data_IF_651029977792
#
_entry.id   IF_651029977792
#
_cell.length_a   1.000
_cell.length_b   1.000
_cell.length_c   1.000
_cell.angle_alpha   90.00
_cell.angle_beta   90.00
_cell.angle_gamma   90.00
#
_symmetry.space_group_name_H-M   'P 1'
#
loop_
_entity.id
_entity.type
_entity.pdbx_description
1 polymer ?
#
# COMPACT_ATOMS: atom_id res chain seq x y z
N UNK A 1 33.03 18.17 40.61
CA UNK A 1 32.44 17.55 39.20
C UNK A 1 32.46 17.79 37.66
N UNK A 2 33.74 17.35 37.29
CA UNK A 2 33.49 17.47 36.25
C UNK A 2 34.04 16.15 35.11
N UNK A 3 34.82 15.44 35.65
CA UNK A 3 35.44 13.97 35.18
C UNK A 3 34.41 13.13 35.21
N UNK A 4 33.14 12.66 35.80
CA UNK A 4 32.43 11.49 35.44
C UNK A 4 31.55 11.95 34.22
N UNK A 5 31.19 12.96 34.16
CA UNK A 5 30.87 13.22 32.66
C UNK A 5 31.60 12.74 31.43
N UNK A 6 32.70 13.18 31.22
CA UNK A 6 33.45 12.96 30.11
C UNK A 6 33.65 11.44 30.02
N UNK A 7 33.68 11.12 31.37
CA UNK A 7 33.47 9.40 31.00
C UNK A 7 32.32 8.78 30.10
N UNK A 8 31.32 9.12 30.55
CA UNK A 8 29.41 9.04 30.39
C UNK A 8 29.81 9.62 28.55
N UNK A 9 29.91 10.23 28.34
CA UNK A 9 29.95 11.01 26.70
C UNK A 9 31.23 9.87 26.11
N UNK A 10 32.05 9.50 26.59
CA UNK A 10 32.78 8.77 25.39
C UNK A 10 32.36 7.15 25.55
N UNK A 11 31.75 6.70 26.56
CA UNK A 11 31.33 5.49 26.46
C UNK A 11 29.72 5.84 25.73
N UNK A 12 28.92 6.36 25.77
CA UNK A 12 28.07 6.86 24.90
C UNK A 12 28.48 6.93 23.21
N UNK A 13 29.51 7.93 22.93
CA UNK A 13 30.09 7.58 21.88
C UNK A 13 30.89 6.33 21.43
N UNK A 14 31.14 5.80 21.93
CA UNK A 14 31.87 4.51 22.00
C UNK A 14 30.85 3.29 21.18
N UNK A 15 29.40 3.31 22.11
CA UNK A 15 28.34 2.53 22.31
C UNK A 15 27.40 3.19 20.39
N UNK A 16 27.49 4.22 20.72
CA UNK A 16 26.65 4.81 19.31
C UNK A 16 27.50 4.23 18.24
N UNK A 17 29.31 4.15 18.16
CA UNK A 17 29.96 3.88 16.64
C UNK A 17 29.97 2.26 16.64
N UNK A 18 29.68 1.81 17.40
CA UNK A 18 29.65 0.09 18.20
C UNK A 18 27.73 -0.09 17.35
N UNK A 19 26.91 0.69 17.68
CA UNK A 19 25.96 0.42 16.97
C UNK A 19 25.66 0.84 15.92
N UNK A 20 26.74 1.78 15.26
CA UNK A 20 26.40 1.83 14.04
C UNK A 20 27.22 0.94 12.76
N UNK A 21 28.22 0.41 13.66
CA UNK A 21 29.13 -0.51 12.85
C UNK A 21 28.21 -1.76 12.86
N UNK A 22 27.59 -1.83 13.95
CA UNK A 22 26.59 -3.35 13.60
C UNK A 22 25.26 -2.97 12.79
N UNK A 23 25.18 -1.76 12.56
CA UNK A 23 23.46 -1.65 12.14
C UNK A 23 23.76 -1.64 10.45
N UNK A 24 25.23 -1.05 10.06
CA UNK A 24 25.90 -1.47 8.71
C UNK A 24 26.72 -3.13 8.52
N UNK A 25 26.62 -3.84 9.78
CA UNK A 25 26.58 -4.95 9.28
C UNK A 25 25.13 -5.83 9.12
N UNK A 26 24.27 -5.86 9.73
CA UNK A 26 23.21 -6.02 9.80
C UNK A 26 22.06 -5.83 8.64
N UNK A 27 22.44 -4.50 8.41
CA UNK A 27 21.58 -3.57 7.47
C UNK A 27 22.83 -3.43 6.41
N UNK A 28 23.28 -3.93 5.52
CA UNK A 28 23.98 -3.69 4.53
C UNK A 28 23.00 -1.84 3.27
N UNK A 29 23.28 -1.47 3.31
CA UNK A 29 22.12 -0.14 2.70
C UNK A 29 22.69 -0.02 1.73
N UNK A 30 23.26 -1.47 0.91
CA UNK A 30 23.78 -1.84 -0.91
C UNK A 30 22.41 -2.30 -1.34
N UNK A 31 21.76 -1.77 -1.95
CA UNK A 31 20.66 -2.21 -3.34
C UNK A 31 22.05 -2.86 -3.85
N UNK A 32 22.13 -4.18 -3.78
CA UNK A 32 22.09 -5.22 -5.04
C UNK A 32 22.47 -4.69 -6.51
N UNK A 33 22.95 -4.33 -7.07
CA UNK A 33 23.43 -3.84 -8.95
C UNK A 33 22.96 -5.18 -9.37
N UNK A 34 22.52 -6.63 -8.95
CA UNK A 34 22.94 -7.52 -9.45
C UNK A 34 21.32 -7.82 -10.52
N UNK A 35 20.41 -7.19 -9.71
CA UNK A 35 18.67 -7.19 -9.82
C UNK A 35 18.11 -6.09 -10.61
N UNK A 36 18.70 -5.83 -11.79
CA UNK A 36 17.77 -5.30 -12.61
C UNK A 36 16.72 -6.21 -14.07
N UNK A 37 16.29 -7.31 -13.29
CA UNK A 37 15.57 -8.22 -13.64
C UNK A 37 14.57 -7.82 -13.50
N UNK A 38 13.66 -6.29 -13.90
CA UNK A 38 12.52 -6.74 -13.64
C UNK A 38 11.90 -7.58 -15.12
N UNK A 39 11.15 -8.68 -14.16
CA UNK A 39 11.10 -9.97 -14.76
C UNK A 39 10.26 -9.70 -16.27
N UNK A 40 10.93 -9.72 -17.24
CA UNK A 40 10.16 -9.92 -18.40
C UNK A 40 9.68 -11.51 -18.27
N UNK A 41 8.03 -11.65 -18.41
CA UNK A 41 7.83 -12.68 -18.52
C UNK A 41 7.18 -13.27 -19.99
N UNK A 42 8.72 -13.68 -20.58
CA UNK A 42 8.30 -14.51 -21.70
C UNK A 42 8.63 -16.06 -20.85
N UNK A 43 7.73 -16.75 -20.51
CA UNK A 43 7.53 -18.26 -20.35
C UNK A 43 7.52 -18.69 -21.90
N UNK A 44 8.35 -19.12 -22.11
CA UNK A 44 8.56 -20.04 -23.32
C UNK A 44 8.13 -21.34 -22.87
N UNK A 45 6.53 -21.73 -23.91
CA UNK A 45 6.47 -23.39 -23.81
C UNK A 45 5.44 -23.46 -22.63
N UNK A 46 4.21 -22.95 -23.28
CA UNK A 46 2.89 -23.94 -22.96
C UNK A 46 1.56 -22.74 -23.43
N UNK A 47 1.67 -23.17 -24.51
CA UNK A 47 -0.17 -22.12 -25.06
C UNK A 47 -1.30 -22.42 -24.02
N UNK A 48 -1.45 -22.39 -22.75
CA UNK A 48 -2.85 -22.37 -22.55
C UNK A 48 -3.63 -20.78 -22.52
N UNK A 49 -4.92 -20.39 -22.57
CA UNK A 49 -5.15 -19.21 -23.06
C UNK A 49 -5.71 -18.31 -21.70
N UNK A 50 -4.68 -18.52 -20.49
CA UNK A 50 -4.61 -17.85 -19.50
C UNK A 50 -4.08 -16.08 -19.13
N UNK A 51 -4.17 -15.61 -20.50
CA UNK A 51 -3.92 -13.97 -20.61
C UNK A 51 -4.35 -13.83 -19.55
N UNK A 52 -4.45 -13.18 -18.22
CA UNK A 52 -5.41 -11.83 -17.89
C UNK A 52 -5.92 -10.96 -18.20
N UNK A 53 -7.07 -10.42 -18.82
CA UNK A 53 -7.84 -9.99 -19.01
C UNK A 53 -6.85 -8.07 -18.86
N UNK A 54 -6.60 -7.80 -17.86
CA UNK A 54 -6.45 -6.93 -17.18
C UNK A 54 -4.49 -6.64 -17.45
N UNK A 55 -3.75 -5.75 -18.00
CA UNK A 55 -2.99 -5.19 -18.32
C UNK A 55 -2.52 -4.97 -16.55
N UNK A 56 -1.80 -5.53 -15.75
CA UNK A 56 -1.66 -4.63 -14.60
C UNK A 56 -1.52 -3.05 -14.58
N UNK A 57 -2.32 -1.94 -14.09
CA UNK A 57 -1.47 -0.83 -14.05
C UNK A 57 -1.49 -0.30 -12.98
N UNK A 58 -0.21 0.54 -13.55
CA UNK A 58 1.04 1.35 -12.66
C UNK A 58 0.72 2.26 -12.28
N UNK A 59 1.34 2.58 -11.34
CA UNK A 59 1.14 4.40 -10.90
C UNK A 59 2.28 5.47 -12.42
N UNK A 60 1.65 6.25 -12.11
CA UNK A 60 2.41 6.82 -13.20
C UNK A 60 1.79 8.75 -12.69
N UNK A 61 2.48 9.58 -12.97
CA UNK A 61 2.70 11.20 -12.90
C UNK A 61 1.76 11.41 -13.20
N UNK A 62 1.27 11.05 -14.22
CA UNK A 62 -0.43 12.03 -15.03
C UNK A 62 -1.33 11.25 -14.45
N UNK A 63 -1.73 10.34 -13.58
CA UNK A 63 -2.81 9.89 -12.82
C UNK A 63 -2.96 10.90 -11.57
N UNK A 64 -4.46 11.78 -11.35
CA UNK A 64 -4.50 12.49 -10.28
C UNK A 64 -4.94 11.61 -9.65
N UNK A 65 -5.26 11.61 -8.64
CA UNK A 65 -5.43 11.07 -7.02
C UNK A 65 -6.87 10.20 -7.02
N UNK A 66 -7.72 11.10 -7.72
CA UNK A 66 -9.49 10.80 -7.59
C UNK A 66 -9.12 9.65 -8.84
N UNK A 67 -8.38 9.33 -9.87
CA UNK A 67 -8.18 8.81 -11.12
C UNK A 67 -7.37 7.20 -10.30
N UNK A 68 -6.69 7.42 -9.36
CA UNK A 68 -5.90 6.24 -8.43
C UNK A 68 -6.64 5.78 -7.93
N UNK A 69 -7.72 6.48 -7.08
CA UNK A 69 -9.07 5.74 -6.41
C UNK A 69 -9.87 5.15 -7.00
N UNK A 70 -10.22 5.43 -7.94
CA UNK A 70 -11.24 5.20 -9.30
C UNK A 70 -10.83 4.06 -9.58
N UNK A 71 -9.31 3.77 -10.21
CA UNK A 71 -8.61 2.54 -10.71
C UNK A 71 -8.74 1.43 -9.71
N UNK A 72 -8.08 1.86 -8.12
CA UNK A 72 -8.05 0.63 -7.11
C UNK A 72 -9.60 0.05 -7.31
N UNK A 73 -10.35 1.46 -7.22
CA UNK A 73 -12.36 0.87 -7.07
C UNK A 73 -12.68 -0.25 -7.75
N UNK A 74 -12.33 0.06 -9.39
CA UNK A 74 -12.93 -0.92 -10.02
C UNK A 74 -12.30 -2.11 -10.24
N UNK A 75 -11.03 -2.03 -10.28
CA UNK A 75 -10.29 -3.50 -9.86
C UNK A 75 -10.38 -4.27 -8.94
N UNK A 76 -10.75 -3.39 -7.56
CA UNK A 76 -11.38 -4.35 -6.35
C UNK A 76 -12.67 -4.78 -6.60
N UNK A 77 -13.79 -3.74 -7.30
CA UNK A 77 -15.27 -4.57 -7.77
C UNK A 77 -15.53 -5.40 -8.97
N UNK A 78 -14.02 -5.94 -9.79
CA UNK A 78 -14.18 -7.04 -10.60
C UNK A 78 -13.00 -8.16 -10.59
N UNK A 79 -12.36 -8.40 -9.40
CA UNK A 79 -11.42 -9.10 -9.42
C UNK A 79 -11.34 -10.28 -9.65
N UNK A 80 -10.95 -11.13 -10.24
CA UNK A 80 -10.74 -12.58 -10.92
C UNK A 80 -10.48 -13.32 -9.82
N UNK A 81 -10.30 -14.70 -10.31
CA UNK A 81 -9.52 -15.73 -9.69
C UNK A 81 -8.40 -15.36 -10.08
N UNK A 82 -8.04 -14.62 -10.68
CA UNK A 82 -6.02 -14.30 -10.33
C UNK A 82 -5.39 -13.65 -9.71
N UNK A 83 -6.50 -12.47 -8.96
CA UNK A 83 -6.39 -11.44 -8.05
C UNK A 83 -5.98 -10.40 -9.16
N UNK A 84 -6.13 -9.70 -10.41
CA UNK A 84 -6.26 -8.97 -11.20
C UNK A 84 -6.04 -7.42 -10.30
N UNK A 85 -7.36 -7.50 -9.41
CA UNK A 85 -8.09 -6.51 -8.37
C UNK A 85 -6.37 -6.11 -7.62
N UNK A 86 -6.82 -7.03 -6.99
CA UNK A 86 -5.60 -7.07 -5.33
C UNK A 86 -4.18 -6.48 -6.20
N UNK A 87 -3.66 -7.10 -7.08
CA UNK A 87 -2.25 -6.79 -7.26
C UNK A 87 -2.07 -5.07 -8.04
N UNK A 88 -3.47 -4.99 -8.86
CA UNK A 88 -3.18 -3.76 -9.22
C UNK A 88 -3.38 -3.12 -8.10
N UNK A 89 -4.14 -3.51 -7.02
CA UNK A 89 -4.16 -1.99 -5.65
C UNK A 89 -2.75 -2.51 -4.94
N UNK A 90 -1.80 -3.39 -4.90
CA UNK A 90 -0.44 -3.25 -4.40
C UNK A 90 0.50 -2.50 -5.43
N UNK A 91 0.09 -2.72 -6.73
CA UNK A 91 0.90 -1.92 -7.37
C UNK A 91 0.71 -0.63 -7.20
N UNK A 92 -0.33 0.14 -6.90
CA UNK A 92 -0.25 1.57 -6.08
C UNK A 92 -0.36 1.97 -4.87
N UNK A 93 0.45 0.86 -4.27
CA UNK A 93 0.99 0.80 -2.56
C UNK A 93 1.91 1.80 -2.66
N UNK A 94 2.27 2.96 -1.82
CA UNK A 94 3.46 3.12 -1.59
C UNK A 94 5.00 2.45 -1.21
N UNK A 95 5.83 3.15 -1.73
CA UNK A 95 7.37 2.02 -0.89
C UNK A 95 6.82 1.88 0.76
N UNK A 96 6.44 3.05 1.18
CA UNK A 96 6.84 3.31 3.00
C UNK A 96 5.47 1.96 3.05
N UNK A 97 4.05 2.29 2.57
CA UNK A 97 2.95 1.31 2.97
C UNK A 97 3.57 -0.39 2.05
N UNK A 98 3.64 -0.42 1.33
CA UNK A 98 4.33 -1.61 1.15
C UNK A 98 5.35 -2.24 2.06
N UNK A 99 6.17 -1.78 2.52
CA UNK A 99 6.94 -2.37 4.42
C UNK A 99 6.36 -2.59 4.77
N UNK A 100 4.56 -2.39 5.14
CA UNK A 100 3.86 -3.01 6.20
C UNK A 100 2.84 -3.71 5.41
N UNK A 101 2.60 -3.72 4.39
CA UNK A 101 1.45 -4.65 3.92
C UNK A 101 2.31 -6.39 3.66
N UNK A 102 3.68 -5.98 3.17
CA UNK A 102 4.87 -6.96 3.49
C UNK A 102 4.29 -7.42 1.68
N UNK A 103 5.45 -8.69 1.00
CA UNK A 103 4.84 -9.33 0.16
C UNK A 103 3.89 -9.64 -0.53
N UNK A 104 3.42 -9.18 -1.86
CA UNK A 104 2.32 -9.65 -2.36
C UNK A 104 1.55 -10.80 -2.26
N UNK A 105 2.07 -11.97 -1.42
CA UNK A 105 1.61 -13.21 -1.34
C UNK A 105 0.69 -13.35 0.42
N UNK A 106 1.11 -11.89 0.85
CA UNK A 106 0.83 -11.66 2.49
C UNK A 106 -0.21 -10.81 2.06
N UNK A 107 -0.02 -9.80 1.09
CA UNK A 107 -1.50 -8.69 1.03
C UNK A 107 -2.28 -9.68 0.32
N UNK A 108 -2.39 -10.58 -0.46
CA UNK A 108 -3.66 -11.37 -0.85
C UNK A 108 -4.02 -12.01 0.41
N UNK A 109 -3.23 -12.66 1.71
CA UNK A 109 -4.26 -13.49 3.02
C UNK A 109 -5.01 -11.82 3.38
N UNK A 110 -4.40 -10.99 3.51
CA UNK A 110 -4.97 -9.37 4.43
C UNK A 110 -5.91 -9.72 3.40
N UNK A 111 -6.23 -9.52 2.30
CA UNK A 111 -7.63 -8.59 1.81
C UNK A 111 -8.69 -9.93 1.60
N UNK A 112 -8.28 -11.33 1.85
CA UNK A 112 -9.43 -12.28 2.37
C UNK A 112 -9.56 -12.49 3.85
N UNK A 113 -8.68 -11.70 4.33
CA UNK A 113 -8.99 -11.43 6.13
C UNK A 113 -10.79 -10.58 6.13
N UNK A 114 -11.94 -10.98 7.18
CA UNK A 114 -13.34 -10.78 7.29
C UNK A 114 -13.40 -9.37 7.47
N UNK A 115 -11.81 -8.69 7.90
CA UNK A 115 -12.52 -6.90 7.77
C UNK A 115 -12.01 -6.54 6.79
N UNK A 116 -11.66 -7.22 5.68
CA UNK A 116 -10.89 -6.64 4.55
C UNK A 116 -11.93 -7.07 3.32
N UNK A 117 -12.25 -9.11 3.30
CA UNK A 117 -12.93 -9.09 2.27
C UNK A 117 -14.12 -8.43 1.50
N UNK A 118 -14.95 -7.35 2.51
CA UNK A 118 -15.42 -6.79 2.18
C UNK A 118 -15.38 -6.04 0.56
N UNK A 119 -14.35 -5.73 0.74
CA UNK A 119 -13.43 -4.74 -0.44
C UNK A 119 -13.14 -5.63 -2.04
N UNK A 120 -13.75 -6.72 -2.01
CA UNK A 120 -13.90 -7.87 -3.25
C UNK A 120 -14.88 -7.87 -3.64
N UNK A 121 -15.20 -7.79 -4.46
CA UNK A 121 -16.62 -8.25 -5.69
C UNK A 121 -17.42 -7.20 -5.07
N UNK A 122 -17.39 -6.37 -4.59
CA UNK A 122 -18.57 -5.56 -4.46
C UNK A 122 -19.69 -5.40 -4.85
N UNK A 123 -21.24 -4.99 -4.74
CA UNK A 123 -22.08 -4.84 -5.91
C UNK A 123 -22.06 -3.26 -6.37
N UNK A 124 -22.05 -2.39 -5.53
CA UNK A 124 -21.86 -0.67 -5.80
C UNK A 124 -21.15 -0.33 -4.94
N UNK A 125 -20.46 1.25 -4.84
CA UNK A 125 -19.99 2.15 -4.33
C UNK A 125 -20.46 3.46 -4.24
N UNK A 126 -19.91 4.14 -3.37
CA UNK A 126 -20.56 5.66 -2.91
C UNK A 126 -19.51 6.32 -2.81
N UNK A 127 -18.99 7.01 -2.78
CA UNK A 127 -17.91 8.31 -2.88
C UNK A 127 -17.87 9.81 -2.36
N UNK A 128 -17.29 9.69 -1.22
CA UNK A 128 -17.42 10.59 -0.43
C UNK A 128 -16.60 11.83 -1.31
N UNK A 129 -16.71 13.48 -0.79
CA UNK A 129 -15.91 14.77 -1.32
C UNK A 129 -14.61 13.87 -1.15
N UNK A 130 -13.65 14.23 -2.17
CA UNK A 130 -11.91 13.97 -2.31
C UNK A 130 -11.74 15.13 -1.82
N UNK A 131 -10.98 15.11 -0.12
CA UNK A 131 -10.44 16.45 0.09
C UNK A 131 -8.49 15.98 -0.25
N UNK A 132 -8.08 17.46 -0.75
CA UNK A 132 -6.53 16.91 -0.85
C UNK A 132 -6.17 18.48 0.02
N UNK A 133 -5.05 17.90 0.80
CA UNK A 133 -4.54 18.88 1.45
C UNK A 133 -2.84 18.80 1.00
N UNK A 134 -2.20 19.55 0.48
CA UNK A 134 -0.81 19.52 0.05
C UNK A 134 -0.54 18.48 -0.90
N UNK A 135 0.09 17.61 -0.06
CA UNK A 135 0.69 16.53 -1.43
C UNK A 135 0.02 14.79 -0.65
N UNK A 136 -1.18 15.46 -0.16
CA UNK A 136 -1.61 14.35 0.49
C UNK A 136 -3.41 14.24 -0.08
N UNK A 137 -3.95 13.22 -0.27
CA UNK A 137 -5.35 12.94 -0.39
C UNK A 137 -6.70 12.39 0.17
N UNK A 138 -7.49 11.92 0.96
CA UNK A 138 -8.40 11.32 1.47
C UNK A 138 -10.13 11.16 0.53
N UNK A 139 -10.46 10.41 0.31
CA UNK A 139 -11.94 9.96 0.09
C UNK A 139 -12.45 9.00 0.71
N UNK A 140 -13.66 9.23 1.44
CA UNK A 140 -14.60 8.38 2.14
C UNK A 140 -15.10 7.13 1.02
N UNK A 141 -14.95 6.03 1.21
CA UNK A 141 -15.65 5.40 0.15
C UNK A 141 -16.70 4.11 0.91
N UNK A 142 -18.08 4.60 0.49
CA UNK A 142 -18.76 3.56 1.17
C UNK A 142 -19.22 2.26 0.03
N UNK A 143 -18.71 1.25 0.37
CA UNK A 143 -18.93 -0.12 -0.48
C UNK A 143 -20.36 -0.99 0.12
N UNK A 144 -21.10 -1.67 -1.32
CA UNK A 144 -22.14 -2.10 -0.52
C UNK A 144 -22.31 -3.60 -1.10
N UNK A 145 -22.08 -4.29 -0.57
CA UNK A 145 -22.17 -6.23 -0.74
C UNK A 145 -23.57 -6.70 -1.07
N UNK A 146 -23.18 -7.62 -1.80
CA UNK A 146 -24.61 -8.47 -2.81
C UNK A 146 -25.38 -8.63 -1.69
N UNK A 147 -25.07 -8.80 -0.45
CA UNK A 147 -26.51 -9.12 0.37
C UNK A 147 -27.13 -7.80 1.13
N UNK A 148 -26.36 -6.79 0.13
CA UNK A 148 -26.95 -5.17 0.86
C UNK A 148 -26.33 -4.75 2.25
N UNK A 149 -25.62 -5.18 2.61
CA UNK A 149 -24.78 -5.23 3.94
C UNK A 149 -23.10 -3.42 3.15
N UNK A 150 -23.20 -2.81 4.16
CA UNK A 150 -22.58 -1.26 3.93
C UNK A 150 -21.32 -1.48 4.60
N UNK A 151 -19.92 -1.20 4.03
CA UNK A 151 -18.59 -0.88 4.82
C UNK A 151 -18.12 0.44 4.16
N UNK A 152 -17.65 1.39 5.71
CA UNK A 152 -17.21 2.48 4.82
C UNK A 152 -15.72 2.39 5.25
N UNK A 153 -14.67 2.71 3.90
CA UNK A 153 -13.28 2.85 4.01
C UNK A 153 -12.63 4.19 3.58
N UNK A 154 -11.32 4.65 4.65
CA UNK A 154 -11.27 5.85 4.09
C UNK A 154 -9.91 5.22 3.33
N UNK A 155 -9.87 5.43 1.83
CA UNK A 155 -8.60 5.53 1.34
C UNK A 155 -7.91 7.29 1.48
N UNK A 156 -6.18 6.66 1.60
CA UNK A 156 -5.62 7.69 2.04
C UNK A 156 -4.17 7.86 0.85
N UNK A 157 -4.25 8.31 0.21
CA UNK A 157 -3.11 8.71 -0.40
C UNK A 157 -2.11 10.08 -0.52
N UNK A 158 -0.73 9.86 -0.89
CA UNK A 158 0.61 10.77 -0.92
C UNK A 158 1.23 10.93 -2.48
N UNK A 159 1.90 12.36 -2.47
CA UNK A 159 2.17 12.13 -3.92
C UNK A 159 3.71 11.91 -3.34
N UNK A 160 4.28 11.19 -4.24
CA UNK A 160 5.39 10.53 -3.65
C UNK A 160 6.54 11.39 -4.18
N UNK A 161 7.59 12.16 -3.12
CA UNK A 161 8.91 12.90 -3.30
C UNK A 161 9.64 12.92 -4.43
N UNK A 162 10.31 11.51 -3.41
CA UNK A 162 11.32 10.88 -4.34
C UNK A 162 11.33 9.35 -4.84
N UNK A 163 12.47 9.23 -5.34
CA UNK A 163 12.43 7.33 -6.07
C UNK A 163 12.10 7.38 -7.11
N UNK A 164 11.80 6.27 -7.78
CA UNK A 164 10.80 5.80 -9.15
C UNK A 164 9.81 6.63 -9.21
N UNK A 165 8.59 6.20 -8.38
CA UNK A 165 7.68 7.02 -8.25
C UNK A 165 7.58 8.13 -7.71
N UNK A 166 8.54 9.54 -8.01
CA UNK A 166 8.44 10.72 -7.81
C UNK A 166 7.26 11.38 -8.60
N UNK A 167 6.77 12.08 -8.07
CA UNK A 167 5.52 12.58 -8.49
C UNK A 167 4.11 11.89 -8.94
N UNK A 168 3.94 10.50 -8.60
CA UNK A 168 3.02 9.40 -8.00
C UNK A 168 2.37 9.87 -7.60
N UNK A 169 0.38 10.02 -7.16
CA UNK A 169 -0.49 9.57 -6.57
C UNK A 169 -0.07 8.08 -5.80
N UNK A 170 0.24 7.68 -4.64
CA UNK A 170 0.38 6.46 -4.17
C UNK A 170 -0.24 6.40 -2.74
N UNK A 171 -1.18 5.10 -2.81
CA UNK A 171 -2.07 4.52 -1.41
C UNK A 171 -1.06 4.57 -0.53
N UNK A 172 -1.15 5.43 0.42
CA UNK A 172 -0.43 4.99 2.15
C UNK A 172 -1.00 4.46 2.59
N UNK A 173 -2.69 3.98 2.87
CA UNK A 173 -3.50 3.20 3.51
C UNK A 173 -4.96 3.42 3.12
N UNK A 174 -5.71 2.07 3.27
CA UNK A 174 -6.83 1.88 3.32
C UNK A 174 -7.37 1.49 4.59
N UNK A 175 -8.21 2.44 5.43
CA UNK A 175 -8.57 2.02 6.73
C UNK A 175 -10.12 2.08 6.73
N UNK A 176 -10.44 0.79 7.02
CA UNK A 176 -11.51 0.54 7.90
C UNK A 176 -12.25 1.78 8.28
N UNK A 177 -13.56 2.21 8.47
CA UNK A 177 -14.30 3.11 9.27
C UNK A 177 -14.94 2.23 10.01
N UNK A 178 -14.89 2.18 11.19
CA UNK A 178 -16.21 1.25 12.08
C UNK A 178 -17.41 2.41 12.27
N UNK A 179 -18.34 1.78 12.16
CA UNK A 179 -19.40 2.32 12.28
C UNK A 179 -19.58 2.38 13.81
N UNK A 180 -19.33 3.54 14.29
CA UNK A 180 -19.74 3.65 15.93
C UNK A 180 -21.18 3.62 15.45
N UNK A 181 -21.74 2.69 16.01
CA UNK A 181 -23.13 2.86 16.38
C UNK A 181 -23.44 3.72 16.90
N UNK A 182 -24.30 5.01 16.88
CA UNK A 182 -24.63 5.65 17.86
C UNK A 182 -25.51 4.62 18.69
N UNK A 183 -25.06 4.38 19.55
CA UNK A 183 -25.72 4.12 20.69
C UNK A 183 -26.96 5.12 21.27
N UNK A 184 -28.13 5.58 20.78
CA UNK A 184 -28.69 5.81 21.04
C UNK A 184 -28.87 5.94 22.47
N UNK A 185 -28.48 6.74 23.01
CA UNK A 185 -28.94 7.32 25.26
C UNK A 185 -30.34 7.32 24.90
N UNK A 186 -31.42 6.02 24.97
CA UNK A 186 -32.59 6.39 25.59
C UNK A 186 -32.71 6.39 26.63
#
# INVERSE_FOLDING_TARGET
MKKQDNVFDKIMLAIGLLLLVLFWFNFPAIPNPDNLNYITYTSSGAESSYASKWTYIKPDKALSAEQVINIQLRALQQNDRADSGVITVFNFSSPLNRMHLGPLEHFRLMVRDPSYRPMLNFKSYKKGQLVISGKTAYQLVVLEAHDGQQEAFMFILAKQRKGAYKDCWMTEGIARMDQTRDTKVI
#
